data_IF_842225651658
#
_entry.id   IF_842225651658
#
_cell.length_a   1.000
_cell.length_b   1.000
_cell.length_c   1.000
_cell.angle_alpha   90.00
_cell.angle_beta   90.00
_cell.angle_gamma   90.00
#
_symmetry.space_group_name_H-M   'P 1'
#
loop_
_entity.id
_entity.type
_entity.pdbx_description
1 polymer ?
#
# COMPACT_ATOMS: atom_id res chain seq x y z
N UNK A 1 6.76 17.40 10.24
CA UNK A 1 6.67 17.43 8.63
C UNK A 1 5.73 18.82 8.10
N UNK A 2 4.25 18.46 8.75
CA UNK A 2 3.62 19.81 8.47
C UNK A 2 3.71 21.36 9.05
N UNK A 3 4.33 21.03 10.15
CA UNK A 3 4.71 22.55 11.14
C UNK A 3 6.16 22.88 10.47
N UNK A 4 6.76 22.42 9.90
CA UNK A 4 8.58 22.81 9.67
C UNK A 4 8.92 23.45 8.52
N UNK A 5 8.06 22.74 6.89
CA UNK A 5 7.63 23.00 5.77
C UNK A 5 7.63 24.36 5.89
N UNK A 6 6.76 25.23 5.96
CA UNK A 6 6.39 26.31 5.88
C UNK A 6 7.64 27.67 6.15
N UNK A 7 8.61 26.43 7.27
CA UNK A 7 9.74 27.50 7.42
C UNK A 7 11.13 27.20 6.88
N UNK A 8 10.65 26.63 5.50
CA UNK A 8 11.40 26.23 4.28
C UNK A 8 10.64 26.34 3.06
N UNK A 9 10.16 27.50 3.31
CA UNK A 9 9.22 28.28 1.97
C UNK A 9 8.56 27.41 1.11
N UNK A 10 8.16 26.35 2.13
CA UNK A 10 6.91 24.74 1.22
C UNK A 10 5.66 25.20 2.29
N UNK A 11 4.37 25.68 1.38
CA UNK A 11 3.27 24.92 1.69
C UNK A 11 2.58 23.99 2.20
N UNK A 12 1.88 22.99 2.88
CA UNK A 12 2.21 21.97 3.60
C UNK A 12 0.15 21.65 3.66
N UNK A 13 0.02 20.48 2.92
CA UNK A 13 -1.13 19.87 3.11
C UNK A 13 -1.03 18.44 3.73
N UNK A 14 -1.94 17.74 4.59
CA UNK A 14 -1.85 16.43 4.88
C UNK A 14 -3.69 16.33 4.90
N UNK A 15 -3.48 14.78 4.50
CA UNK A 15 -4.73 14.30 4.16
C UNK A 15 -4.29 12.91 4.79
N UNK A 16 -5.28 12.27 5.34
CA UNK A 16 -5.40 10.76 5.92
C UNK A 16 -6.00 9.88 5.19
N UNK A 17 -5.68 8.66 5.40
CA UNK A 17 -5.99 7.51 4.36
C UNK A 17 -7.32 7.01 4.57
N UNK A 18 -8.38 7.05 3.74
CA UNK A 18 -9.54 6.46 4.86
C UNK A 18 -9.14 4.62 5.65
N UNK A 19 -10.41 4.73 6.12
CA UNK A 19 -10.39 3.33 6.60
C UNK A 19 -10.59 1.78 5.39
N UNK A 20 -9.81 1.08 5.63
CA UNK A 20 -10.14 -0.02 4.42
C UNK A 20 -10.97 -0.55 4.42
N UNK A 21 -11.86 -0.91 3.53
CA UNK A 21 -12.65 -1.90 3.74
C UNK A 21 -12.26 -3.46 3.48
N UNK A 22 -11.27 -3.50 2.70
CA UNK A 22 -10.80 -5.15 2.89
C UNK A 22 -9.61 -5.32 4.29
N UNK A 23 -9.71 -4.35 5.39
CA UNK A 23 -9.61 -5.04 6.52
C UNK A 23 -10.32 -4.67 8.01
N UNK A 24 -11.47 -4.53 7.01
CA UNK A 24 -13.36 -4.72 8.08
C UNK A 24 -13.18 -6.33 8.20
N UNK A 25 -13.02 -6.75 9.59
CA UNK A 25 -13.78 -8.01 10.03
C UNK A 25 -15.28 -7.99 9.14
N UNK A 26 -15.15 -9.34 8.26
CA UNK A 26 -16.15 -9.86 7.57
C UNK A 26 -16.64 -10.76 8.67
N UNK A 27 -18.51 -10.31 8.78
CA UNK A 27 -19.01 -11.41 9.39
C UNK A 27 -18.72 -12.92 9.33
N UNK A 28 -18.67 -13.70 10.26
CA UNK A 28 -18.86 -15.01 10.60
C UNK A 28 -19.75 -15.39 9.78
N UNK A 29 -19.19 -16.28 8.51
CA UNK A 29 -20.38 -16.95 7.69
C UNK A 29 -20.96 -18.21 8.64
N UNK A 30 -21.83 -18.40 9.63
CA UNK A 30 -22.68 -19.44 10.38
C UNK A 30 -23.12 -20.72 9.36
N UNK A 31 -22.06 -21.29 9.86
CA UNK A 31 -22.57 -22.74 8.67
C UNK A 31 -23.83 -23.62 9.51
N UNK A 32 -24.39 -23.60 8.28
CA UNK A 32 -26.32 -23.76 9.09
C UNK A 32 -25.74 -25.26 10.12
N UNK A 33 -26.02 -25.53 11.24
CA UNK A 33 -25.63 -26.42 12.22
C UNK A 33 -26.56 -28.05 11.09
N UNK A 34 -25.61 -28.34 10.93
CA UNK A 34 -27.00 -29.96 10.13
C UNK A 34 -27.41 -30.79 11.17
N UNK A 35 -28.59 -30.70 11.18
CA UNK A 35 -30.12 -31.12 11.85
C UNK A 35 -29.48 -32.44 12.41
N UNK A 36 -29.18 -33.06 13.87
CA UNK A 36 -29.42 -34.41 14.28
C UNK A 36 -29.98 -35.64 13.95
N UNK A 37 -30.00 -36.40 13.62
CA UNK A 37 -30.56 -37.65 13.40
C UNK A 37 -30.55 -38.51 14.30
N UNK A 38 -31.81 -39.11 14.70
CA UNK A 38 -31.93 -39.78 16.16
C UNK A 38 -31.85 -41.10 15.73
N UNK A 39 -31.46 -42.27 16.26
CA UNK A 39 -30.94 -43.41 16.38
C UNK A 39 -32.15 -44.87 15.94
N UNK A 40 -31.87 -45.76 15.40
CA UNK A 40 -32.18 -47.36 15.72
C UNK A 40 -32.14 -48.18 15.05
N UNK A 41 -30.91 -48.85 15.13
CA UNK A 41 -31.48 -50.27 14.56
C UNK A 41 -30.43 -51.22 13.73
N UNK A 42 -30.26 -52.06 13.46
CA UNK A 42 -29.63 -52.89 12.28
C UNK A 42 -28.46 -53.33 12.28
N UNK A 43 -28.08 -54.37 12.99
CA UNK A 43 -27.00 -55.31 12.81
C UNK A 43 -27.27 -56.12 11.62
N UNK A 44 -26.36 -56.40 10.36
CA UNK A 44 -25.32 -57.81 9.92
C UNK A 44 -24.95 -57.59 9.18
N UNK A 45 -23.31 -58.06 8.77
CA UNK A 45 -22.27 -57.98 7.81
C UNK A 45 -23.09 -58.41 5.56
N UNK A 46 -21.84 -57.63 5.40
CA UNK A 46 -20.93 -58.11 4.37
C UNK A 46 -21.61 -58.37 2.93
N UNK A 47 -21.37 -57.49 2.19
CA UNK A 47 -20.73 -57.57 0.73
C UNK A 47 -21.44 -56.56 -0.77
N UNK A 48 -20.60 -56.25 -1.39
CA UNK A 48 -20.46 -55.33 -2.56
C UNK A 48 -21.05 -54.32 -3.05
N UNK A 49 -20.55 -53.82 -3.50
CA UNK A 49 -19.93 -52.16 -4.50
C UNK A 49 -21.39 -51.93 -5.36
N UNK A 50 -21.66 -51.06 -6.08
CA UNK A 50 -21.50 -49.34 -5.89
C UNK A 50 -22.96 -48.74 -5.95
N UNK A 51 -23.10 -47.47 -6.35
CA UNK A 51 -22.36 -46.14 -6.30
C UNK A 51 -22.97 -45.11 -5.73
N UNK A 52 -22.24 -44.49 -4.93
CA UNK A 52 -22.60 -43.02 -4.96
C UNK A 52 -21.68 -41.60 -4.25
N UNK A 53 -21.74 -40.76 -3.89
CA UNK A 53 -20.81 -39.92 -3.59
C UNK A 53 -19.46 -39.47 -3.81
N UNK A 54 -19.15 -38.57 -4.29
CA UNK A 54 -19.52 -37.18 -3.51
C UNK A 54 -19.19 -36.01 -4.44
N UNK A 55 -19.87 -35.15 -5.21
CA UNK A 55 -19.63 -33.90 -6.12
C UNK A 55 -19.50 -33.65 -4.32
N UNK A 56 -18.18 -33.00 -4.41
CA UNK A 56 -17.20 -32.45 -3.38
C UNK A 56 -16.02 -31.84 -3.52
N UNK A 57 -15.99 -31.10 -5.02
CA UNK A 57 -14.97 -30.94 -5.45
C UNK A 57 -15.23 -28.73 -5.99
N UNK A 58 -16.23 -28.48 -5.92
CA UNK A 58 -16.97 -27.35 -7.19
C UNK A 58 -17.32 -26.37 -5.43
N UNK A 59 -18.33 -27.20 -4.33
CA UNK A 59 -18.39 -25.79 -3.67
C UNK A 59 -17.34 -24.99 -2.46
N UNK A 60 -15.75 -25.92 -2.37
CA UNK A 60 -14.91 -25.45 -1.80
C UNK A 60 -14.28 -24.26 -2.90
N UNK A 61 -14.31 -24.35 -4.33
CA UNK A 61 -13.54 -24.07 -5.04
C UNK A 61 -14.23 -22.78 -5.16
N UNK A 62 -16.02 -23.01 -5.30
CA UNK A 62 -16.63 -21.65 -5.81
C UNK A 62 -16.42 -20.64 -4.84
N UNK A 63 -16.67 -20.99 -3.46
CA UNK A 63 -16.67 -20.47 -2.17
C UNK A 63 -14.88 -19.92 -2.00
N UNK A 64 -14.08 -20.03 -2.63
CA UNK A 64 -12.63 -19.17 -2.62
C UNK A 64 -12.67 -18.61 -3.72
N UNK A 65 -13.20 -18.73 -4.75
CA UNK A 65 -13.14 -17.61 -6.00
C UNK A 65 -13.87 -16.61 -5.73
N UNK A 66 -15.19 -17.19 -5.18
CA UNK A 66 -16.03 -16.19 -4.86
C UNK A 66 -16.01 -15.08 -3.50
N UNK A 67 -15.03 -15.35 -2.52
CA UNK A 67 -14.27 -14.87 -1.50
C UNK A 67 -13.24 -13.88 -2.22
N UNK A 68 -12.38 -14.61 -3.23
CA UNK A 68 -11.34 -13.37 -3.80
C UNK A 68 -11.89 -12.74 -4.62
N UNK A 69 -12.83 -12.79 -5.67
CA UNK A 69 -13.82 -11.85 -6.07
C UNK A 69 -14.20 -10.66 -5.21
N UNK A 70 -14.99 -11.17 -4.63
CA UNK A 70 -15.70 -9.89 -3.59
C UNK A 70 -14.20 -9.34 -2.97
N UNK A 71 -12.82 -10.04 -2.75
CA UNK A 71 -12.00 -9.14 -1.65
C UNK A 71 -11.09 -8.17 -3.12
N UNK A 72 -11.23 -8.81 -4.13
CA UNK A 72 -10.38 -7.65 -5.20
C UNK A 72 -11.37 -6.26 -5.43
N UNK A 73 -12.16 -6.71 -5.37
CA UNK A 73 -13.54 -5.75 -5.81
C UNK A 73 -13.69 -4.70 -4.72
N UNK A 74 -13.32 -5.24 -3.82
CA UNK A 74 -13.29 -4.28 -1.71
C UNK A 74 -11.61 -3.62 -2.49
N UNK A 75 -10.76 -4.05 -2.48
CA UNK A 75 -9.20 -3.33 -3.05
C UNK A 75 -9.64 -2.38 -4.35
N UNK A 76 -9.72 -2.91 -5.44
CA UNK A 76 -10.63 -1.70 -6.14
C UNK A 76 -11.11 -0.51 -5.82
N UNK A 77 -12.40 -0.67 -4.93
CA UNK A 77 -13.09 0.05 -4.50
C UNK A 77 -12.29 1.17 -3.31
N UNK A 78 -11.50 0.56 -2.61
CA UNK A 78 -10.71 1.36 -1.80
C UNK A 78 -9.57 2.24 -2.28
N UNK A 79 -8.77 1.71 -3.62
CA UNK A 79 -7.86 2.43 -4.14
C UNK A 79 -9.02 3.49 -4.66
N UNK A 80 -10.03 3.58 -5.31
CA UNK A 80 -10.79 4.55 -5.87
C UNK A 80 -11.24 5.43 -5.19
N UNK A 81 -11.83 5.48 -3.93
CA UNK A 81 -11.79 6.21 -2.51
C UNK A 81 -10.36 6.88 -2.03
N UNK A 82 -9.05 6.18 -2.27
CA UNK A 82 -8.19 6.60 -1.70
C UNK A 82 -7.59 7.96 -2.97
N UNK A 83 -7.68 7.61 -4.49
CA UNK A 83 -7.16 8.46 -5.41
C UNK A 83 -8.34 9.50 -5.44
N UNK A 84 -9.68 9.36 -5.17
CA UNK A 84 -10.36 10.11 -4.92
C UNK A 84 -10.33 11.61 -4.30
N UNK A 85 -9.66 10.90 -2.87
CA UNK A 85 -9.40 11.99 -2.02
C UNK A 85 -7.74 12.74 -2.34
N UNK A 86 -7.00 12.01 -2.48
CA UNK A 86 -5.57 12.63 -3.35
C UNK A 86 -5.75 13.69 -4.34
N UNK A 87 -6.78 13.22 -5.51
CA UNK A 87 -7.29 14.28 -6.23
C UNK A 87 -7.86 15.45 -5.76
N UNK A 88 -8.39 15.48 -4.71
CA UNK A 88 -9.51 16.53 -4.04
C UNK A 88 -8.19 17.13 -3.66
N UNK A 89 -7.02 16.64 -2.95
CA UNK A 89 -6.52 17.15 -2.37
C UNK A 89 -5.31 18.01 -3.22
N UNK A 90 -5.09 17.24 -4.47
CA UNK A 90 -4.29 18.30 -5.81
C UNK A 90 -4.91 19.52 -5.79
N UNK A 91 -6.18 19.45 -6.41
CA UNK A 91 -7.10 20.24 -7.10
C UNK A 91 -7.35 21.37 -5.90
N UNK A 92 -7.12 21.38 -4.27
CA UNK A 92 -7.26 21.94 -3.61
C UNK A 92 -5.86 22.82 -3.57
N UNK A 93 -5.24 21.96 -3.55
CA UNK A 93 -3.71 23.41 -3.92
C UNK A 93 -3.68 23.47 -5.26
N UNK A 94 -3.99 23.67 -5.91
CA UNK A 94 -4.32 24.23 -7.60
C UNK A 94 -4.90 25.51 -7.09
N UNK A 95 -6.19 25.08 -6.82
CA UNK A 95 -6.62 26.03 -6.16
C UNK A 95 -6.20 27.52 -5.15
N UNK A 96 -5.43 27.08 -4.35
CA UNK A 96 -4.44 27.83 -3.91
C UNK A 96 -3.22 28.18 -4.68
N UNK A 97 -2.98 28.27 -5.99
CA UNK A 97 -1.69 28.94 -7.06
C UNK A 97 -0.61 28.04 -6.70
N UNK A 98 -1.12 26.78 -6.23
CA UNK A 98 0.14 26.02 -6.38
C UNK A 98 0.76 25.53 -7.48
N UNK A 99 1.79 26.18 -7.64
CA UNK A 99 2.48 25.56 -9.34
C UNK A 99 2.91 24.18 -9.47
N UNK A 100 3.79 23.93 -8.34
CA UNK A 100 4.65 23.40 -8.43
C UNK A 100 4.47 21.85 -7.13
N UNK A 101 3.75 20.97 -7.13
CA UNK A 101 3.63 19.58 -6.29
C UNK A 101 4.10 19.04 -5.83
N UNK A 102 4.62 18.58 -4.54
CA UNK A 102 5.32 17.86 -4.28
C UNK A 102 4.36 16.20 -3.11
N UNK A 103 4.35 15.04 -3.58
CA UNK A 103 3.64 14.52 -2.43
C UNK A 103 4.71 13.43 -1.91
N UNK A 104 4.36 13.81 -0.45
CA UNK A 104 5.24 12.42 0.32
C UNK A 104 4.15 11.75 1.10
N UNK A 105 4.72 10.54 0.82
CA UNK A 105 3.61 9.10 1.43
C UNK A 105 4.36 8.45 2.86
N UNK A 106 3.72 8.62 3.77
CA UNK A 106 4.24 7.81 5.23
C UNK A 106 3.62 6.39 5.02
N UNK A 107 4.69 5.44 5.85
CA UNK A 107 4.06 4.08 5.26
C UNK A 107 3.43 3.56 4.67
N UNK A 108 1.74 3.18 4.71
CA UNK A 108 0.97 2.75 3.64
C UNK A 108 0.42 4.06 2.63
N UNK A 109 0.75 5.29 3.23
CA UNK A 109 0.59 6.40 2.22
C UNK A 109 1.53 6.09 1.23
N UNK A 110 2.63 5.83 1.65
CA UNK A 110 3.75 5.48 0.61
C UNK A 110 3.47 4.57 -0.76
N UNK A 111 2.70 3.30 -0.26
CA UNK A 111 2.33 2.45 -1.28
C UNK A 111 1.01 3.29 -2.18
N UNK A 112 0.23 3.96 -1.59
CA UNK A 112 -0.67 4.13 -2.44
C UNK A 112 -0.52 5.45 -2.96
N UNK A 113 0.25 6.65 -2.72
CA UNK A 113 0.68 7.59 -3.71
C UNK A 113 1.58 7.02 -4.52
N UNK A 114 2.52 5.97 -4.53
CA UNK A 114 2.91 5.42 -5.92
C UNK A 114 2.14 5.20 -6.60
N UNK A 115 1.06 3.92 -6.14
CA UNK A 115 0.01 3.44 -6.86
C UNK A 115 -0.38 4.37 -7.74
N UNK A 116 -1.37 5.45 -7.18
CA UNK A 116 -1.66 6.60 -7.87
C UNK A 116 -1.29 7.45 -8.93
N UNK A 117 0.34 7.27 -8.41
CA UNK A 117 1.35 8.28 -9.58
C UNK A 117 1.48 7.79 -10.71
N UNK A 118 1.46 6.05 -10.71
CA UNK A 118 1.56 5.11 -11.63
C UNK A 118 0.54 5.06 -12.65
N UNK A 119 -0.45 5.34 -12.17
CA UNK A 119 -2.24 4.69 -13.01
C UNK A 119 -2.24 6.20 -13.46
N UNK A 120 -2.01 7.38 -12.31
CA UNK A 120 -2.81 8.48 -12.68
C UNK A 120 -1.95 9.78 -14.02
N UNK A 121 -0.65 9.31 -13.29
CA UNK A 121 0.70 10.66 -14.23
C UNK A 121 0.05 11.87 -14.58
N UNK A 122 -0.18 12.41 -13.21
CA UNK A 122 -0.96 13.29 -12.99
C UNK A 122 0.52 14.48 -12.94
N UNK A 123 0.63 15.22 -14.45
CA UNK A 123 1.58 16.18 -14.80
C UNK A 123 2.47 17.26 -13.73
N UNK A 124 1.29 17.56 -12.62
CA UNK A 124 1.64 18.73 -12.12
C UNK A 124 2.30 18.32 -10.70
N UNK A 125 2.42 17.17 -10.32
CA UNK A 125 3.38 16.31 -9.58
C UNK A 125 4.99 16.69 -9.78
N UNK A 126 5.58 17.19 -9.54
CA UNK A 126 6.96 16.98 -9.84
C UNK A 126 8.13 16.07 -9.13
N UNK A 127 7.61 16.06 -7.88
CA UNK A 127 8.62 15.18 -6.63
C UNK A 127 7.71 14.02 -6.21
N UNK A 128 8.21 13.31 -5.87
CA UNK A 128 7.55 12.25 -4.53
C UNK A 128 8.34 11.65 -3.33
N UNK A 129 8.23 11.59 -2.88
CA UNK A 129 8.92 11.06 -1.36
C UNK A 129 8.36 10.12 -0.84
N UNK A 130 8.77 8.83 -0.47
CA UNK A 130 8.45 8.16 0.31
C UNK A 130 9.34 7.90 1.52
N UNK A 131 8.64 8.20 2.64
CA UNK A 131 9.29 7.42 3.95
C UNK A 131 8.73 6.58 4.86
N UNK A 132 9.28 5.58 5.17
CA UNK A 132 8.78 4.21 5.70
C UNK A 132 8.14 3.36 5.16
N UNK A 133 7.83 3.32 3.86
CA UNK A 133 7.27 2.54 2.97
C UNK A 133 6.81 1.58 3.10
N UNK A 134 5.35 1.30 3.70
CA UNK A 134 5.12 -0.41 3.93
C UNK A 134 4.10 -0.51 2.36
N UNK A 135 3.95 -1.72 1.98
CA UNK A 135 2.90 -2.60 0.97
C UNK A 135 1.82 -2.87 1.98
N UNK A 136 0.66 -2.55 2.08
CA UNK A 136 -0.69 -3.77 2.72
C UNK A 136 -0.58 -4.96 2.38
N UNK A 137 -1.06 -5.71 3.83
CA UNK A 137 -0.39 -6.89 2.96
C UNK A 137 -1.17 -7.72 2.31
N UNK A 138 -2.07 -7.76 1.67
CA UNK A 138 -3.22 -8.39 0.90
C UNK A 138 -2.84 -7.21 -1.06
N UNK A 139 -2.28 -5.84 -0.66
CA UNK A 139 -1.85 -5.07 -1.59
C UNK A 139 -1.35 -5.56 -2.74
N UNK A 140 -1.92 -5.92 -4.46
CA UNK A 140 -1.08 -6.25 -5.31
C UNK A 140 -1.61 -5.06 -6.26
N UNK A 141 -0.36 -4.46 -7.38
CA UNK A 141 0.72 -4.90 -7.55
C UNK A 141 1.72 -4.67 -6.18
N UNK A 142 2.96 -4.96 -5.95
CA UNK A 142 4.09 -5.13 -5.06
C UNK A 142 5.03 -3.86 -5.19
N UNK A 143 4.96 -2.90 -3.78
CA UNK A 143 5.62 -1.54 -3.80
C UNK A 143 7.02 -1.92 -5.08
N UNK A 144 7.81 -3.00 -5.02
CA UNK A 144 8.67 -2.88 -5.95
C UNK A 144 8.06 -2.64 -7.39
N UNK A 145 7.49 -3.38 -7.77
CA UNK A 145 6.71 -3.09 -8.99
C UNK A 145 6.50 -2.08 -9.71
N UNK A 146 5.85 -0.98 -8.59
CA UNK A 146 5.46 0.91 -9.02
C UNK A 146 6.48 1.46 -9.55
N UNK A 147 7.49 1.01 -8.12
CA UNK A 147 8.86 2.40 -7.95
C UNK A 147 9.69 2.11 -9.42
N UNK A 148 9.51 1.42 -10.38
CA UNK A 148 10.24 1.79 -11.84
C UNK A 148 9.47 2.30 -12.86
N UNK A 149 8.07 1.92 -12.59
CA UNK A 149 6.94 2.51 -13.35
C UNK A 149 6.98 3.97 -13.48
N UNK A 150 6.85 4.85 -12.13
CA UNK A 150 7.15 5.92 -11.62
C UNK A 150 8.20 7.25 -12.61
N UNK A 151 7.79 7.88 -13.67
CA UNK A 151 8.06 8.48 -14.41
C UNK A 151 8.67 10.30 -14.01
N UNK A 152 9.02 10.19 -12.55
CA UNK A 152 9.52 11.48 -12.05
C UNK A 152 10.80 11.09 -10.64
N UNK A 153 10.99 12.42 -9.96
CA UNK A 153 12.17 12.14 -9.25
C UNK A 153 11.50 11.74 -8.07
N UNK A 154 11.91 10.54 -7.60
CA UNK A 154 11.59 9.78 -6.14
C UNK A 154 12.83 9.37 -5.48
N UNK A 155 12.63 9.58 -3.87
CA UNK A 155 13.12 9.40 -2.73
C UNK A 155 12.56 8.52 -2.27
N UNK A 156 13.12 8.01 -1.91
CA UNK A 156 12.88 6.14 -0.95
C UNK A 156 13.40 6.58 0.50
N UNK A 157 13.03 7.08 1.66
CA UNK A 157 13.64 7.25 2.86
C UNK A 157 13.16 5.83 3.69
N UNK A 158 13.76 5.32 4.35
CA UNK A 158 13.79 4.10 5.34
C UNK A 158 14.53 3.94 6.37
N UNK A 159 14.39 3.16 7.28
CA UNK A 159 15.43 2.87 8.27
C UNK A 159 16.04 1.67 8.37
N UNK A 160 17.30 2.12 8.42
CA UNK A 160 18.50 0.89 7.90
C UNK A 160 18.60 0.11 9.15
N UNK A 161 18.01 0.19 10.46
CA UNK A 161 18.41 -0.63 11.51
C UNK A 161 16.98 -1.47 11.90
N UNK A 162 16.34 -1.35 11.10
CA UNK A 162 14.98 -2.28 10.72
C UNK A 162 15.09 -3.13 9.63
N UNK A 163 16.05 -4.45 9.87
CA UNK A 163 15.70 -5.21 8.76
C UNK A 163 14.82 -5.58 7.89
N UNK A 164 13.79 -5.51 8.29
CA UNK A 164 12.71 -5.67 6.58
C UNK A 164 12.30 -4.66 6.42
N UNK A 165 12.33 -3.37 7.01
CA UNK A 165 12.69 -1.89 6.12
C UNK A 165 13.33 -1.88 4.85
N UNK A 166 14.60 -2.43 5.22
CA UNK A 166 16.22 -2.45 4.47
C UNK A 166 15.88 -3.33 3.83
N UNK A 167 15.50 -4.35 3.88
CA UNK A 167 15.16 -5.66 2.44
C UNK A 167 14.00 -5.07 1.87
N UNK A 168 12.99 -4.76 2.03
CA UNK A 168 12.22 -3.88 1.30
C UNK A 168 12.61 -2.77 0.37
N UNK A 169 13.88 -1.72 1.02
CA UNK A 169 14.21 -0.52 0.72
C UNK A 169 15.33 -1.35 -0.89
N UNK A 170 16.26 -2.21 -0.41
CA UNK A 170 16.65 -3.02 -1.24
C UNK A 170 16.15 -3.84 -2.36
N UNK A 171 14.92 -4.30 -2.55
CA UNK A 171 14.36 -4.86 -3.26
C UNK A 171 13.48 -3.54 -4.32
N UNK A 172 13.26 -2.74 -3.80
CA UNK A 172 12.95 -1.70 -4.37
C UNK A 172 14.14 -0.70 -5.17
N UNK A 173 15.39 -1.01 -4.97
CA UNK A 173 16.50 0.00 -5.05
C UNK A 173 16.92 -1.32 -6.98
N UNK A 174 16.88 -2.44 -6.20
CA UNK A 174 17.31 -3.46 -7.47
C UNK A 174 16.13 -3.25 -8.52
N UNK A 175 14.64 -3.49 -8.28
CA UNK A 175 13.31 -3.62 -9.15
C UNK A 175 13.53 -1.51 -10.14
N UNK A 176 14.13 -0.77 -9.35
CA UNK A 176 14.43 0.54 -9.89
C UNK A 176 15.35 0.77 -11.03
N UNK A 177 16.55 -0.12 -11.08
CA UNK A 177 17.82 -0.23 -11.43
C UNK A 177 17.46 -0.88 -13.00
N UNK A 178 16.28 -1.77 -12.71
CA UNK A 178 15.56 -2.36 -13.88
C UNK A 178 15.26 -1.64 -14.98
N UNK A 179 15.40 -0.20 -15.12
CA UNK A 179 14.87 0.46 -15.74
C UNK A 179 15.59 1.62 -15.86
N UNK A 180 16.28 2.20 -16.93
CA UNK A 180 17.54 2.85 -17.33
C UNK A 180 16.75 4.64 -16.50
N UNK A 181 15.45 4.83 -16.88
CA UNK A 181 14.87 6.14 -16.69
C UNK A 181 14.29 6.52 -15.40
N UNK A 182 14.78 5.66 -14.42
CA UNK A 182 14.50 6.27 -13.08
C UNK A 182 14.93 6.81 -12.24
N UNK A 183 14.47 8.35 -12.12
CA UNK A 183 15.03 8.73 -11.47
C UNK A 183 14.91 8.81 -9.88
N UNK A 184 15.51 7.63 -9.60
CA UNK A 184 14.88 6.60 -8.07
C UNK A 184 16.46 7.14 -6.83
N UNK A 185 16.29 7.72 -5.98
CA UNK A 185 17.10 8.06 -4.91
C UNK A 185 16.89 7.48 -3.38
N UNK A 186 17.57 6.60 -2.70
CA UNK A 186 17.41 6.22 -1.41
C UNK A 186 18.27 6.93 -0.25
N UNK A 187 17.76 7.48 0.61
CA UNK A 187 18.32 8.00 2.19
C UNK A 187 18.01 7.32 3.33
N UNK A 188 18.98 6.72 3.71
CA UNK A 188 19.11 5.38 4.98
C UNK A 188 18.88 6.84 6.31
N UNK A 189 17.97 6.54 6.83
CA UNK A 189 17.75 6.94 8.77
C UNK A 189 18.24 6.13 9.56
N UNK A 190 18.77 6.13 10.39
CA UNK A 190 18.89 5.44 11.85
C UNK A 190 17.44 5.98 12.48
N UNK A 191 16.91 4.89 13.45
CA UNK A 191 15.93 5.18 14.38
C UNK A 191 16.66 5.52 15.42
N UNK A 192 16.09 6.29 16.40
CA UNK A 192 16.55 7.07 17.22
C UNK A 192 14.97 6.68 18.61
N UNK A 193 15.71 7.22 19.59
CA UNK A 193 14.66 6.68 20.65
C UNK A 193 14.14 8.07 21.00
N UNK A 194 14.54 9.20 20.63
CA UNK A 194 13.81 10.52 20.99
C UNK A 194 12.68 10.74 19.41
N UNK A 195 11.67 10.72 19.39
CA UNK A 195 10.59 10.89 18.54
C UNK A 195 10.52 12.78 17.70
N UNK A 196 11.45 13.45 18.82
CA UNK A 196 11.30 14.87 18.18
C UNK A 196 12.81 15.04 17.57
N UNK A 197 13.95 13.84 17.83
CA UNK A 197 15.26 13.74 16.81
C UNK A 197 15.14 13.40 15.90
N UNK A 198 14.33 12.04 15.98
CA UNK A 198 13.75 11.61 14.87
C UNK A 198 13.18 11.72 14.48
N UNK A 199 12.23 13.02 14.16
CA UNK A 199 11.35 14.03 13.42
C UNK A 199 12.10 14.86 12.66
N UNK A 200 13.37 15.31 13.46
CA UNK A 200 13.83 16.78 13.08
C UNK A 200 14.64 16.13 11.92
N UNK A 201 15.30 14.93 12.28
CA UNK A 201 16.11 13.84 11.35
C UNK A 201 15.83 14.03 9.78
N UNK A 202 14.64 13.22 9.94
CA UNK A 202 13.70 13.08 8.96
C UNK A 202 13.75 14.41 7.75
N UNK A 203 13.30 15.11 8.48
CA UNK A 203 12.70 16.75 8.20
C UNK A 203 14.11 17.33 6.88
N UNK A 204 15.29 17.30 7.85
CA UNK A 204 16.40 17.33 7.21
C UNK A 204 16.63 17.28 5.87
N UNK A 205 16.29 15.86 6.19
CA UNK A 205 16.81 14.66 5.02
C UNK A 205 15.86 15.05 3.75
N UNK A 206 14.47 15.19 4.12
CA UNK A 206 13.35 15.45 3.42
C UNK A 206 13.69 16.73 2.86
N UNK A 207 14.42 18.17 3.67
CA UNK A 207 14.26 19.41 3.35
C UNK A 207 15.60 19.45 1.96
N UNK A 208 16.55 18.62 2.39
CA UNK A 208 17.99 18.19 1.42
C UNK A 208 17.48 17.62 0.15
N UNK A 209 16.79 16.89 0.06
CA UNK A 209 16.72 15.97 -0.86
C UNK A 209 15.56 17.01 -2.24
N UNK A 210 14.42 17.93 -1.49
CA UNK A 210 13.54 18.70 -1.92
C UNK A 210 14.33 19.67 -2.70
N UNK A 211 15.37 20.64 -1.82
CA UNK A 211 15.74 21.61 -2.24
C UNK A 211 17.40 21.41 -2.19
N UNK A 212 18.03 20.49 -3.00
CA UNK A 212 19.40 20.36 -3.22
C UNK A 212 19.99 21.72 -3.49
N UNK A 213 21.08 21.99 -2.59
CA UNK A 213 22.41 23.24 -2.95
C UNK A 213 22.87 22.41 -4.43
N UNK A 214 22.91 22.95 -5.18
CA UNK A 214 23.93 22.61 -6.18
C UNK A 214 25.30 23.58 -5.68
N UNK A 215 26.18 21.98 -5.49
CA UNK A 215 27.59 22.97 -5.48
C UNK A 215 27.76 23.98 -6.37
N UNK A 216 28.64 24.89 -6.19
CA UNK A 216 29.08 25.76 -7.01
C UNK A 216 30.45 25.26 -7.41
#
# INVERSE_FOLDING_TARGET
MRQKLPNADWSSLSITLPDLQSDAIAPRVIEPAAAPKAPESGSKDATTAQPIEQAAGGEAEVADQVVAETTEEQAKADAERIFARIDAAIGYAEQQSARSIVVLGHGTGAYWAARYLTEKQTAQIEKFVMVDAQAPAKAKPALAELTPTLKLPTADIFYMDKPLDRNAALERMQASKRLKTSAFSQVALKALPDNKAEQEQLFRRVRGWLNPQNPD
#
